data_IF_133317030290
#
_entry.id   IF_133317030290
#
_cell.length_a   1.000
_cell.length_b   1.000
_cell.length_c   1.000
_cell.angle_alpha   90.00
_cell.angle_beta   90.00
_cell.angle_gamma   90.00
#
_symmetry.space_group_name_H-M   'P 1'
#
loop_
_entity.id
_entity.type
_entity.pdbx_description
1 polymer ?
#
# COMPACT_ATOMS: atom_id res chain seq x y z
N UNK A 1 -16.39 2.91 -4.84
CA UNK A 1 -16.36 1.77 -3.76
C UNK A 1 -15.18 1.89 -3.03
N UNK A 2 -15.56 2.22 -1.59
CA UNK A 2 -14.11 2.26 -0.21
C UNK A 2 -13.97 0.70 0.00
N UNK A 3 -12.75 0.13 0.70
CA UNK A 3 -12.95 -1.39 1.44
C UNK A 3 -13.68 -0.79 2.15
N UNK A 4 -14.90 -2.31 1.78
CA UNK A 4 -15.87 -2.65 2.50
C UNK A 4 -15.78 -3.62 3.98
N UNK A 5 -14.44 -4.02 3.72
CA UNK A 5 -13.84 -4.84 5.11
C UNK A 5 -12.56 -4.45 5.95
N UNK A 6 -12.47 -4.60 7.16
CA UNK A 6 -11.00 -4.52 7.84
C UNK A 6 -10.11 -5.57 6.44
N UNK A 7 -9.01 -4.38 6.65
CA UNK A 7 -8.05 -4.75 5.57
C UNK A 7 -6.25 -4.52 6.18
N UNK A 8 -5.26 -5.01 5.37
CA UNK A 8 -3.75 -4.69 6.21
C UNK A 8 -3.22 -4.45 4.37
N UNK A 9 -2.02 -3.84 5.15
CA UNK A 9 -0.89 -3.64 3.38
C UNK A 9 0.27 -4.89 4.09
N UNK A 10 0.18 -5.64 3.21
CA UNK A 10 1.77 -6.64 3.21
C UNK A 10 2.47 -6.00 2.61
N UNK A 11 3.52 -5.18 3.41
CA UNK A 11 4.86 -4.64 3.07
C UNK A 11 5.88 -5.12 2.30
N UNK A 12 5.47 -6.87 2.64
CA UNK A 12 6.42 -7.69 2.50
C UNK A 12 6.20 -8.31 0.75
N UNK A 13 5.18 -7.95 0.50
CA UNK A 13 4.74 -8.45 -1.14
C UNK A 13 4.70 -7.06 -1.76
N UNK A 14 5.31 -6.13 -1.49
CA UNK A 14 6.16 -5.27 -2.34
C UNK A 14 6.55 -5.52 -4.01
N UNK A 15 5.84 -4.66 -5.04
CA UNK A 15 6.25 -5.13 -6.65
C UNK A 15 5.63 -3.71 -7.06
N UNK A 16 6.76 -3.72 -8.60
CA UNK A 16 6.18 -2.98 -9.40
C UNK A 16 5.15 -3.58 -10.92
N UNK A 17 5.02 -3.22 -10.60
CA UNK A 17 3.16 -3.33 -11.65
C UNK A 17 2.79 -2.30 -12.82
N UNK A 18 2.48 -2.55 -13.62
CA UNK A 18 2.35 -1.74 -15.54
C UNK A 18 1.23 -0.92 -15.03
N UNK A 19 1.28 0.12 -15.31
CA UNK A 19 -0.17 1.22 -15.22
C UNK A 19 -1.43 0.23 -15.58
N UNK A 20 -1.40 -0.29 -16.70
CA UNK A 20 -2.24 -1.02 -17.58
C UNK A 20 -2.74 -2.37 -16.20
N UNK A 21 -2.44 -2.36 -15.75
CA UNK A 21 -2.77 -3.51 -14.29
C UNK A 21 -3.83 -3.13 -13.46
N UNK A 22 -4.22 -1.40 -13.70
CA UNK A 22 -4.62 -0.73 -12.62
C UNK A 22 -6.07 -0.15 -12.95
N UNK A 23 -7.06 -1.56 -12.96
CA UNK A 23 -8.19 -1.01 -13.26
C UNK A 23 -9.11 -0.18 -12.87
N UNK A 24 -9.29 0.27 -11.50
CA UNK A 24 -9.77 1.68 -10.92
C UNK A 24 -9.12 2.36 -9.61
N UNK A 25 -9.94 3.14 -9.34
CA UNK A 25 -8.87 4.04 -8.22
C UNK A 25 -10.09 3.46 -6.98
N UNK A 26 -9.39 3.18 -6.08
CA UNK A 26 -10.39 2.98 -4.79
C UNK A 26 -10.70 3.87 -3.37
N UNK A 27 -9.62 4.83 -3.53
CA UNK A 27 -9.67 5.95 -2.41
C UNK A 27 -7.71 5.72 -2.25
N UNK A 28 -7.64 6.89 -1.26
CA UNK A 28 -6.77 6.90 -0.52
C UNK A 28 -6.57 6.30 0.85
N UNK A 29 -5.07 5.57 1.45
CA UNK A 29 -5.30 5.22 2.94
C UNK A 29 -4.70 6.80 3.53
N UNK A 30 -4.86 7.15 4.47
CA UNK A 30 -5.00 8.32 5.52
C UNK A 30 -3.23 8.51 5.28
N UNK A 31 -2.52 9.91 5.88
CA UNK A 31 -0.86 10.26 5.83
C UNK A 31 -0.58 9.42 6.74
N UNK A 32 -1.06 9.08 8.20
CA UNK A 32 -0.80 8.70 9.48
C UNK A 32 -0.64 7.01 8.73
N UNK A 33 -1.71 6.21 7.80
CA UNK A 33 -1.44 5.01 7.33
C UNK A 33 0.05 4.78 6.66
N UNK A 34 0.00 5.93 6.07
CA UNK A 34 1.21 5.90 4.86
C UNK A 34 2.66 6.00 5.93
N UNK A 35 2.42 6.63 6.35
CA UNK A 35 3.89 6.59 7.38
C UNK A 35 4.35 5.34 7.74
N UNK A 36 3.13 4.86 8.50
CA UNK A 36 3.39 2.95 9.09
C UNK A 36 3.98 2.41 8.16
N UNK A 37 3.58 2.85 6.76
CA UNK A 37 3.98 1.91 5.84
C UNK A 37 5.26 2.37 5.37
N UNK A 38 5.62 3.23 5.35
CA UNK A 38 7.18 3.86 4.81
C UNK A 38 8.08 3.16 5.91
N UNK A 39 7.57 3.19 7.03
CA UNK A 39 8.75 2.82 8.29
C UNK A 39 9.00 1.29 8.05
N UNK A 40 7.42 0.38 7.23
CA UNK A 40 7.97 -0.33 6.87
C UNK A 40 8.83 -1.36 6.26
N UNK A 41 8.74 -0.20 4.67
CA UNK A 41 9.24 -0.39 3.92
C UNK A 41 10.77 -0.43 3.98
N UNK A 42 11.29 0.62 4.92
CA UNK A 42 12.45 1.10 5.13
C UNK A 42 13.31 -0.22 5.72
N UNK A 43 12.77 -0.30 6.74
CA UNK A 43 13.04 -1.99 7.20
C UNK A 43 13.07 -3.08 6.38
N UNK A 44 12.21 -3.21 5.44
CA UNK A 44 11.95 -4.52 4.72
C UNK A 44 13.18 -4.31 3.23
N UNK A 45 13.52 -3.07 3.00
CA UNK A 45 14.34 -2.40 2.37
C UNK A 45 15.75 -2.62 2.59
N UNK A 46 16.18 -2.36 3.87
CA UNK A 46 17.19 -1.96 4.13
C UNK A 46 17.84 -0.38 4.22
N UNK A 47 17.14 0.29 4.02
CA UNK A 47 17.25 1.69 3.37
C UNK A 47 17.07 2.53 4.92
#
# INVERSE_FOLDING_TARGET
MALTSRAVALCEDVRSVARERLSRHWGAASPATLALVEERLRILLAL
#
